data_IF_086699732477
#
_entry.id   IF_086699732477
#
_cell.length_a   1.000
_cell.length_b   1.000
_cell.length_c   1.000
_cell.angle_alpha   90.00
_cell.angle_beta   90.00
_cell.angle_gamma   90.00
#
_symmetry.space_group_name_H-M   'P 1'
#
loop_
_entity.id
_entity.type
_entity.pdbx_description
1 polymer ?
#
# COMPACT_ATOMS: atom_id res chain seq x y z
N UNK A 1 29.14 15.27 -23.28
CA UNK A 1 28.17 15.14 -22.66
C UNK A 1 27.94 14.09 -21.83
N UNK A 2 28.04 14.01 -20.05
CA UNK A 2 27.69 12.87 -19.60
C UNK A 2 25.72 12.87 -19.55
N UNK A 3 25.08 11.82 -20.37
CA UNK A 3 24.08 11.64 -19.77
C UNK A 3 22.79 11.19 -18.22
N UNK A 4 23.15 12.12 -17.49
CA UNK A 4 22.83 12.16 -16.25
C UNK A 4 21.68 11.66 -16.71
N UNK A 5 21.21 9.96 -16.24
CA UNK A 5 20.02 9.43 -16.50
C UNK A 5 19.05 9.70 -15.02
N UNK A 6 17.92 10.38 -15.43
CA UNK A 6 17.29 10.87 -13.91
C UNK A 6 17.07 9.49 -13.29
N UNK A 7 17.68 9.28 -12.37
CA UNK A 7 17.46 7.80 -11.31
C UNK A 7 15.32 8.18 -10.08
N UNK A 8 14.69 7.79 -10.81
CA UNK A 8 13.23 8.39 -10.03
C UNK A 8 13.34 7.37 -8.99
N UNK A 9 13.07 8.10 -7.80
CA UNK A 9 12.70 7.43 -6.72
C UNK A 9 11.06 6.81 -6.63
N UNK A 10 10.85 5.30 -6.28
CA UNK A 10 9.55 5.35 -6.29
C UNK A 10 8.96 4.65 -4.58
N UNK A 11 7.72 5.04 -4.70
CA UNK A 11 6.98 5.19 -3.09
C UNK A 11 7.17 3.56 -2.88
N UNK A 12 7.87 3.28 -1.80
CA UNK A 12 7.19 1.98 -0.78
C UNK A 12 5.69 1.14 -1.69
N UNK A 13 5.96 -0.15 -1.57
CA UNK A 13 4.95 -1.07 -1.99
C UNK A 13 4.30 -2.28 -1.02
N UNK A 14 3.17 -2.23 -0.91
CA UNK A 14 2.60 -3.48 -0.14
C UNK A 14 2.04 -4.50 -1.05
N UNK A 15 2.42 -5.33 -0.43
CA UNK A 15 1.53 -7.02 -1.55
C UNK A 15 0.34 -7.15 -0.95
N UNK A 16 0.02 -6.98 0.25
CA UNK A 16 -1.20 -6.91 1.03
C UNK A 16 -2.34 -6.00 0.96
N UNK A 17 -2.85 -5.56 -0.27
CA UNK A 17 -3.21 -3.89 -0.75
C UNK A 17 -4.03 -3.85 0.40
N UNK A 18 -5.18 -4.75 0.63
CA UNK A 18 -6.05 -4.02 1.50
C UNK A 18 -6.38 -4.68 2.95
N UNK A 19 -5.27 -4.92 3.14
CA UNK A 19 -5.02 -5.07 4.50
C UNK A 19 -4.22 -3.42 4.81
N UNK A 20 -3.55 -2.92 3.78
CA UNK A 20 -3.03 -1.14 3.88
C UNK A 20 -4.12 -0.49 3.48
N UNK A 21 -5.15 -0.27 3.34
CA UNK A 21 -6.38 0.21 2.87
C UNK A 21 -5.82 1.76 2.33
N UNK A 22 -5.76 2.63 3.36
CA UNK A 22 -5.33 3.78 3.43
C UNK A 22 -4.45 4.50 2.36
N UNK A 23 -3.30 3.39 2.67
CA UNK A 23 -2.13 3.37 1.60
C UNK A 23 -2.39 3.45 0.33
N UNK A 24 -3.22 2.50 0.19
CA UNK A 24 -3.82 2.15 -1.37
C UNK A 24 -4.63 3.63 -1.90
N UNK A 25 -5.74 3.71 -1.22
CA UNK A 25 -6.39 5.02 -1.69
C UNK A 25 -7.09 5.58 -0.71
N UNK A 26 -6.98 6.55 -0.32
CA UNK A 26 -7.86 7.19 0.31
C UNK A 26 -9.42 7.36 0.83
N UNK A 27 -10.29 6.65 -0.54
CA UNK A 27 -11.50 6.55 -0.61
C UNK A 27 -11.97 5.22 0.43
N UNK A 28 -10.63 4.08 0.73
CA UNK A 28 -10.96 3.23 1.48
C UNK A 28 -11.07 3.49 3.00
N UNK A 29 -10.99 4.83 3.41
CA UNK A 29 -10.83 5.53 4.76
C UNK A 29 -12.49 4.86 5.49
N UNK A 30 -12.59 4.36 6.45
CA UNK A 30 -13.64 3.96 7.37
C UNK A 30 -14.77 2.99 5.83
N UNK A 31 -14.28 2.29 4.63
CA UNK A 31 -14.79 1.59 4.42
C UNK A 31 -15.59 -0.14 4.78
N UNK A 32 -15.48 -0.13 6.21
CA UNK A 32 -15.72 -0.84 7.06
C UNK A 32 -16.82 -0.23 7.90
N UNK A 33 -17.64 -0.63 8.36
CA UNK A 33 -18.83 0.29 9.21
C UNK A 33 -17.97 0.46 10.18
N UNK A 34 -17.34 -0.34 10.90
CA UNK A 34 -16.63 -0.25 11.98
C UNK A 34 -15.33 0.54 12.12
N UNK A 35 -15.17 0.88 13.20
CA UNK A 35 -13.92 1.72 12.85
C UNK A 35 -12.68 0.51 13.30
N UNK A 36 -11.47 0.80 12.27
CA UNK A 36 -10.75 -0.06 12.12
C UNK A 36 -8.91 0.73 13.30
N UNK A 37 -7.71 -0.32 13.82
CA UNK A 37 -6.70 0.12 13.87
C UNK A 37 -5.89 -0.98 12.89
N UNK A 38 -5.28 -0.93 11.93
CA UNK A 38 -4.06 -1.66 11.46
C UNK A 38 -2.67 -1.48 11.15
N UNK A 39 -1.89 -2.42 10.96
CA UNK A 39 -0.80 -2.29 11.17
C UNK A 39 0.29 -3.57 10.06
N UNK A 40 1.37 -2.61 9.71
CA UNK A 40 1.73 -3.46 8.16
C UNK A 40 3.03 -3.14 8.78
N UNK A 41 4.14 -4.63 8.39
CA UNK A 41 5.37 -4.72 8.39
C UNK A 41 5.66 -5.37 7.07
N UNK A 42 6.93 -4.92 6.25
CA UNK A 42 7.22 -5.37 5.17
C UNK A 42 8.45 -5.44 5.12
N UNK A 43 9.41 -6.69 4.92
CA UNK A 43 10.81 -6.51 4.42
C UNK A 43 11.30 -7.13 3.12
N UNK A 44 11.32 -6.67 2.24
CA UNK A 44 11.92 -6.88 1.31
C UNK A 44 13.63 -6.35 0.90
N UNK A 45 13.84 -7.91 0.34
CA UNK A 45 15.52 -8.66 0.39
C UNK A 45 15.84 -8.60 1.29
N UNK A 46 15.57 -9.37 2.61
CA UNK A 46 16.27 -9.15 3.55
C UNK A 46 17.72 -10.35 3.52
N UNK A 47 18.03 -10.66 2.76
CA UNK A 47 19.30 -11.49 2.53
C UNK A 47 20.11 -10.73 1.74
N UNK A 48 20.29 -9.26 1.42
CA UNK A 48 20.85 -8.29 0.68
C UNK A 48 21.06 -7.33 2.03
N UNK A 49 22.77 -6.77 2.06
CA UNK A 49 22.78 -5.44 2.56
C UNK A 49 22.03 -4.28 2.92
N UNK A 50 21.80 -4.10 1.41
CA UNK A 50 20.61 -3.47 0.42
C UNK A 50 19.19 -3.23 0.78
N UNK A 51 18.46 -4.14 2.11
CA UNK A 51 17.57 -4.54 2.18
C UNK A 51 16.21 -2.98 1.99
N UNK A 52 14.92 -3.24 2.09
CA UNK A 52 13.80 -2.00 2.63
C UNK A 52 12.90 -2.46 3.78
N UNK A 53 12.86 -1.78 4.47
CA UNK A 53 11.58 -1.82 5.48
C UNK A 53 10.50 -0.78 5.69
N UNK A 54 9.69 -1.52 4.68
CA UNK A 54 8.69 -0.66 5.03
C UNK A 54 7.49 -0.65 6.71
N UNK A 55 6.75 0.04 7.08
CA UNK A 55 6.50 -0.17 8.27
C UNK A 55 5.24 0.80 8.02
N UNK A 56 3.71 0.55 8.79
CA UNK A 56 2.58 1.34 8.55
C UNK A 56 1.67 1.18 9.98
N UNK A 57 1.21 1.91 10.10
CA UNK A 57 0.20 2.26 11.07
C UNK A 57 -1.25 2.92 10.87
N UNK A 58 -2.02 2.48 10.60
CA UNK A 58 -3.35 3.29 10.25
C UNK A 58 -4.69 3.48 11.16
N UNK A 59 -5.40 4.52 11.62
CA UNK A 59 -6.54 4.52 12.58
C UNK A 59 -7.28 4.78 11.31
N UNK A 60 -8.91 4.28 11.44
CA UNK A 60 -9.89 4.92 10.74
C UNK A 60 -11.43 4.86 11.01
N UNK A 61 -12.15 5.34 10.85
CA UNK A 61 -13.74 5.42 11.72
C UNK A 61 -14.39 6.19 10.47
N UNK A 62 -15.81 5.21 10.29
CA UNK A 62 -16.82 5.83 10.02
C UNK A 62 -18.20 6.09 10.71
N UNK A 63 -18.47 7.93 10.47
CA UNK A 63 -19.36 7.91 10.79
C UNK A 63 -20.69 8.33 10.65
N UNK A 64 -21.60 6.59 10.12
CA UNK A 64 -22.62 6.48 9.61
C UNK A 64 -23.87 7.75 9.41
N UNK A 65 -24.01 8.59 10.64
CA UNK A 65 -24.77 9.50 10.81
C UNK A 65 -25.00 10.65 9.70
N UNK A 66 -23.60 10.73 9.79
CA UNK A 66 -22.91 11.92 8.63
C UNK A 66 -22.37 11.82 7.22
N UNK A 67 -22.39 10.33 6.57
CA UNK A 67 -21.94 9.43 6.12
C UNK A 67 -20.53 9.99 5.18
N UNK A 68 -19.82 10.38 6.26
CA UNK A 68 -18.46 10.81 6.61
C UNK A 68 -17.45 9.82 7.25
N UNK A 69 -16.17 9.68 7.13
CA UNK A 69 -15.15 9.11 7.61
C UNK A 69 -13.83 9.59 7.63
N UNK A 70 -13.37 9.45 8.28
CA UNK A 70 -11.69 10.07 8.41
C UNK A 70 -10.92 9.15 9.41
N UNK A 71 -9.56 9.07 8.92
CA UNK A 71 -8.57 8.28 8.64
C UNK A 71 -7.24 8.78 8.69
N UNK A 72 -6.36 8.06 10.10
CA UNK A 72 -4.64 8.76 9.95
C UNK A 72 -4.19 7.30 9.79
N UNK A 73 -2.87 8.01 8.87
CA UNK A 73 -1.92 7.30 8.24
C UNK A 73 -0.26 7.35 8.96
N UNK A 74 0.28 6.85 9.26
CA UNK A 74 1.44 6.47 9.48
C UNK A 74 2.18 5.71 8.81
N UNK A 75 3.85 6.22 7.69
CA UNK A 75 4.44 5.19 7.27
C UNK A 75 5.77 5.52 7.34
N UNK A 76 6.59 4.40 7.94
CA UNK A 76 8.05 4.97 7.38
C UNK A 76 8.69 3.97 7.30
N UNK A 77 8.91 4.61 5.68
CA UNK A 77 9.95 3.98 5.01
C UNK A 77 11.59 3.84 4.99
N UNK A 78 12.87 2.67 5.04
CA UNK A 78 13.82 2.89 4.89
C UNK A 78 14.50 1.99 4.11
N UNK A 79 15.30 2.54 3.08
CA UNK A 79 15.66 2.24 2.07
C UNK A 79 16.94 2.67 2.05
N UNK A 80 17.51 1.01 1.44
CA UNK A 80 18.52 0.24 1.39
C UNK A 80 20.21 0.22 1.94
N UNK A 81 21.47 0.46 1.52
CA UNK A 81 22.66 0.59 2.26
C UNK A 81 22.60 1.96 3.10
N UNK A 82 21.94 3.11 2.33
CA UNK A 82 22.44 4.44 2.38
C UNK A 82 21.59 4.99 3.89
N UNK A 83 20.66 4.10 4.42
CA UNK A 83 19.91 4.71 5.23
C UNK A 83 18.50 5.81 5.11
N UNK A 84 18.27 6.07 3.77
CA UNK A 84 17.58 7.03 3.55
C UNK A 84 16.21 6.68 4.18
N UNK A 85 15.39 7.42 5.09
CA UNK A 85 14.59 7.01 5.59
C UNK A 85 13.47 8.34 5.52
N UNK A 86 12.15 7.84 5.23
CA UNK A 86 11.02 8.59 5.10
C UNK A 86 9.89 8.52 6.20
N UNK A 87 9.55 9.55 6.67
CA UNK A 87 8.63 9.49 7.34
C UNK A 87 7.21 9.84 6.99
N UNK A 88 5.92 9.43 6.98
CA UNK A 88 4.79 10.23 6.43
C UNK A 88 3.80 10.12 7.51
N UNK A 89 3.04 11.16 7.56
CA UNK A 89 2.31 11.43 8.60
C UNK A 89 0.74 11.97 7.90
N UNK A 90 -0.63 11.62 7.47
CA UNK A 90 -1.29 11.82 6.79
C UNK A 90 -2.59 11.63 7.18
N UNK A 91 -3.62 12.49 6.89
CA UNK A 91 -4.69 12.97 7.44
C UNK A 91 -5.93 12.72 6.48
N UNK A 92 -6.85 11.77 6.48
CA UNK A 92 -7.93 11.69 5.45
C UNK A 92 -9.20 11.76 5.59
N UNK A 93 -9.79 11.99 4.60
CA UNK A 93 -11.23 12.36 5.04
C UNK A 93 -11.83 11.60 3.79
N UNK A 94 -13.31 10.77 3.68
CA UNK A 94 -13.78 10.27 2.95
C UNK A 94 -15.36 10.50 3.11
N UNK A 95 -15.87 10.56 1.89
CA UNK A 95 -17.71 10.97 2.14
C UNK A 95 -18.09 9.78 1.10
N UNK A 96 -19.45 9.44 2.04
CA UNK A 96 -19.96 8.37 1.04
C UNK A 96 -21.15 9.07 0.04
N UNK A 97 -21.54 8.80 -0.36
CA UNK A 97 -22.44 9.30 -1.58
C UNK A 97 -23.24 7.52 -1.66
N UNK A 98 -24.44 7.00 -1.82
CA UNK A 98 -25.51 6.61 -2.17
C UNK A 98 -26.09 7.15 -3.79
N UNK A 99 -25.53 6.27 -4.48
CA UNK A 99 -25.92 7.04 -6.01
C UNK A 99 -27.48 6.23 -5.85
N UNK A 100 -27.60 4.92 -5.51
CA UNK A 100 -28.96 4.42 -5.76
C UNK A 100 -29.18 3.06 -4.46
N UNK A 101 -30.05 2.45 -4.48
CA UNK A 101 -29.73 1.15 -4.07
C UNK A 101 -28.82 -0.07 -4.24
N UNK A 102 -27.72 0.03 -5.42
CA UNK A 102 -27.00 -0.72 -5.84
C UNK A 102 -25.69 -0.40 -5.66
N UNK A 103 -25.52 0.72 -6.14
CA UNK A 103 -24.26 1.46 -6.02
C UNK A 103 -23.82 2.60 -4.71
N UNK A 104 -22.77 2.36 -4.80
CA UNK A 104 -22.44 3.77 -3.67
C UNK A 104 -21.01 4.03 -4.07
N UNK A 105 -21.23 5.45 -4.75
CA UNK A 105 -19.63 6.38 -4.33
C UNK A 105 -18.85 6.86 -2.97
N UNK A 106 -17.36 6.69 -3.34
CA UNK A 106 -16.98 7.77 -2.22
C UNK A 106 -15.45 8.29 -2.63
N UNK A 107 -16.04 10.08 -2.90
CA UNK A 107 -14.91 10.51 -2.51
C UNK A 107 -13.68 10.80 -2.06
N UNK A 108 -12.46 11.28 -1.52
CA UNK A 108 -11.61 11.38 -0.70
C UNK A 108 -10.52 11.67 -1.04
N UNK A 109 -10.19 12.83 -0.23
CA UNK A 109 -9.03 13.64 -0.08
C UNK A 109 -8.09 13.13 1.08
N UNK A 110 -6.57 13.16 1.14
CA UNK A 110 -5.43 13.22 2.18
C UNK A 110 -4.76 14.27 2.13
N UNK A 111 -4.05 14.88 3.03
CA UNK A 111 -3.36 15.35 3.44
C UNK A 111 -1.86 15.17 4.10
N UNK A 112 -0.68 15.29 3.80
CA UNK A 112 0.58 14.53 3.88
C UNK A 112 1.52 15.38 4.33
N UNK A 113 2.13 15.12 5.68
CA UNK A 113 3.45 15.33 5.76
C UNK A 113 4.55 14.72 5.68
N UNK A 114 5.56 14.84 4.81
CA UNK A 114 6.85 13.75 4.68
C UNK A 114 7.99 14.42 5.05
N UNK A 115 8.71 13.87 6.30
CA UNK A 115 9.98 13.84 6.93
C UNK A 115 11.08 12.59 5.88
N UNK A 116 12.00 13.36 4.93
CA UNK A 116 12.72 12.33 4.80
C UNK A 116 14.33 12.73 5.12
N UNK A 117 15.30 11.82 5.71
CA UNK A 117 16.42 11.99 5.93
C UNK A 117 17.62 11.00 5.52
N UNK A 118 19.22 11.20 5.60
CA UNK A 118 19.78 10.05 5.04
C UNK A 118 20.74 10.40 6.03
N UNK A 119 21.27 9.24 6.77
CA UNK A 119 22.35 9.16 7.53
C UNK A 119 23.67 9.15 6.94
N UNK A 120 24.55 9.95 6.99
CA UNK A 120 25.73 10.20 5.99
C UNK A 120 26.65 8.94 6.83
N UNK A 121 26.28 9.42 8.29
CA UNK A 121 27.81 8.44 8.77
C UNK A 121 27.75 7.17 7.78
N UNK A 122 27.00 6.26 7.21
CA UNK A 122 26.90 5.05 6.86
C UNK A 122 27.09 5.36 4.94
N UNK A 123 27.52 6.30 4.43
CA UNK A 123 28.22 6.60 3.47
C UNK A 123 29.51 6.19 3.50
N UNK A 124 30.34 5.66 2.23
CA UNK A 124 31.38 5.34 2.02
C UNK A 124 31.88 6.81 0.71
N UNK A 125 32.33 7.52 0.78
CA UNK A 125 32.82 8.46 -0.08
C UNK A 125 34.05 8.09 -0.68
N UNK A 126 34.26 9.06 -2.56
CA UNK A 126 34.89 8.27 -3.31
C UNK A 126 36.77 8.62 -2.72
N UNK A 127 37.13 9.66 -2.10
CA UNK A 127 37.72 10.16 -0.78
C UNK A 127 38.90 8.83 0.03
N UNK A 128 37.65 8.26 0.45
CA UNK A 128 37.68 6.81 1.50
C UNK A 128 38.12 5.94 0.92
N UNK A 129 38.22 5.77 -0.50
CA UNK A 129 38.34 4.29 -1.30
C UNK A 129 40.01 4.07 -1.72
N UNK A 130 40.36 3.46 -1.78
CA UNK A 130 41.85 2.88 -2.31
C UNK A 130 41.54 1.45 -3.30
N UNK A 131 42.28 0.94 -4.04
CA UNK A 131 43.12 -0.08 -4.30
C UNK A 131 42.60 -1.32 -3.64
N UNK A 132 42.54 -1.16 -2.73
CA UNK A 132 42.48 -2.43 -1.69
C UNK A 132 41.00 -2.17 -0.70
N UNK A 133 40.28 -1.10 -1.06
CA UNK A 133 38.87 -1.03 -0.41
C UNK A 133 38.40 0.83 -0.01
N UNK A 134 37.56 0.28 0.89
CA UNK A 134 37.59 1.73 2.60
C UNK A 134 38.59 1.34 3.26
N UNK A 135 39.22 2.61 3.24
CA UNK A 135 40.45 3.41 3.98
C UNK A 135 40.08 3.36 5.63
N UNK A 136 38.86 3.38 5.85
CA UNK A 136 38.33 3.57 6.95
C UNK A 136 38.87 5.22 7.52
N UNK A 137 39.53 5.95 6.67
CA UNK A 137 39.47 7.48 7.24
C UNK A 137 38.69 8.31 6.91
N UNK A 138 38.32 9.32 7.64
CA UNK A 138 37.38 9.92 7.64
C UNK A 138 37.47 10.78 6.43
N UNK A 139 35.78 11.29 5.79
CA UNK A 139 35.89 11.67 4.29
C UNK A 139 36.40 13.04 4.65
N UNK A 140 37.02 14.00 3.60
CA UNK A 140 37.36 15.03 3.71
C UNK A 140 36.44 15.96 2.92
N UNK A 141 35.11 15.60 2.46
CA UNK A 141 34.07 16.23 2.20
C UNK A 141 32.99 16.93 3.20
N UNK A 142 32.87 17.76 2.95
CA UNK A 142 32.22 18.44 4.65
C UNK A 142 31.42 18.84 4.07
N UNK A 143 29.89 18.11 4.05
CA UNK A 143 28.84 18.59 3.96
C UNK A 143 28.38 18.93 4.93
N UNK A 144 27.31 19.87 4.80
CA UNK A 144 26.43 20.77 5.85
C UNK A 144 25.21 19.78 6.68
N UNK A 145 24.97 19.82 7.39
CA UNK A 145 24.73 18.66 8.18
C UNK A 145 23.11 18.41 8.36
N UNK A 146 22.61 19.22 7.84
CA UNK A 146 21.06 19.10 7.99
C UNK A 146 20.49 18.14 7.09
N UNK A 147 20.93 17.09 6.41
CA UNK A 147 20.14 16.49 4.86
C UNK A 147 18.84 15.85 5.46
N UNK A 148 18.46 16.94 5.97
CA UNK A 148 16.47 16.12 5.90
C UNK A 148 15.49 17.05 5.18
N UNK A 149 14.26 16.88 4.29
CA UNK A 149 13.64 17.38 3.43
C UNK A 149 12.80 17.14 3.87
N UNK A 150 11.85 18.21 4.18
CA UNK A 150 9.81 17.76 4.79
C UNK A 150 9.30 18.60 3.92
N UNK A 151 8.47 18.32 3.22
CA UNK A 151 7.57 18.42 2.29
C UNK A 151 5.87 18.22 2.45
N UNK A 152 4.99 18.86 2.35
CA UNK A 152 3.67 18.80 2.60
C UNK A 152 3.02 18.03 1.14
N UNK A 153 2.00 16.99 1.32
CA UNK A 153 1.90 16.61 -0.12
C UNK A 153 0.25 16.18 -0.59
N UNK A 154 -0.38 16.08 -1.52
CA UNK A 154 -2.12 15.97 -1.13
C UNK A 154 -2.41 14.57 -2.46
N UNK A 155 -3.32 13.98 -1.94
CA UNK A 155 -3.72 12.51 -2.84
C UNK A 155 -5.09 13.14 -3.21
N UNK A 156 -5.94 12.49 -3.98
CA UNK A 156 -7.22 11.93 -4.00
C UNK A 156 -7.40 10.77 -4.42
N UNK A 157 -8.50 10.45 -3.70
CA UNK A 157 -9.26 9.00 -4.21
C UNK A 157 -10.87 8.56 -4.63
N UNK A 158 -11.01 8.17 -5.12
CA UNK A 158 -12.33 7.75 -5.28
C UNK A 158 -12.55 5.90 -5.21
N UNK A 159 -13.81 5.43 -4.97
CA UNK A 159 -13.88 4.33 -4.93
C UNK A 159 -15.64 4.15 -5.48
N UNK A 160 -16.19 3.02 -6.37
CA UNK A 160 -17.40 3.10 -6.44
C UNK A 160 -17.59 1.75 -6.35
N UNK A 161 -18.36 1.42 -5.51
CA UNK A 161 -18.77 -0.30 -5.34
C UNK A 161 -20.47 -0.39 -5.15
N UNK A 162 -20.64 -1.95 -5.04
CA UNK A 162 -21.75 -2.67 -5.12
C UNK A 162 -21.23 -3.17 -4.07
N UNK A 163 -22.79 -4.22 -4.36
CA UNK A 163 -22.66 -5.54 -3.18
C UNK A 163 -21.57 -6.78 -3.77
N UNK A 164 -21.04 -6.71 -5.04
CA UNK A 164 -19.97 -7.95 -5.54
C UNK A 164 -19.31 -7.25 -6.09
N UNK A 165 -18.71 -5.45 -6.60
CA UNK A 165 -17.80 -5.07 -7.37
C UNK A 165 -17.51 -4.38 -6.91
N UNK A 166 -15.99 -3.66 -7.26
CA UNK A 166 -15.54 -2.47 -6.71
C UNK A 166 -14.39 -2.04 -7.82
N UNK A 167 -14.54 -0.87 -7.82
CA UNK A 167 -13.06 -0.29 -8.34
C UNK A 167 -12.88 1.01 -7.70
N UNK A 168 -11.48 1.36 -8.09
CA UNK A 168 -11.15 2.49 -6.88
C UNK A 168 -9.68 3.22 -8.11
N UNK A 169 -9.74 4.41 -7.74
CA UNK A 169 -8.39 5.18 -8.30
C UNK A 169 -8.10 6.12 -7.51
N UNK A 170 -6.80 6.13 -7.66
CA UNK A 170 -6.24 6.67 -6.27
C UNK A 170 -4.92 7.69 -7.30
N UNK A 171 -4.91 8.89 -6.79
CA UNK A 171 -3.78 9.94 -7.82
C UNK A 171 -3.02 10.73 -6.29
N UNK A 172 -2.03 10.33 -6.31
CA UNK A 172 -0.77 10.48 -5.12
C UNK A 172 0.57 11.51 -5.22
N UNK A 173 0.50 12.45 -4.90
CA UNK A 173 2.10 13.54 -5.33
C UNK A 173 1.41 14.42 -6.39
N UNK A 174 -0.07 14.63 -5.80
CA UNK A 174 -0.84 15.42 -6.93
C UNK A 174 0.09 17.58 -7.29
N UNK A 175 1.17 17.78 -5.96
CA UNK A 175 1.75 18.74 -6.11
C UNK A 175 3.57 18.36 -6.65
N UNK A 176 3.66 17.12 -6.42
CA UNK A 176 4.89 16.89 -7.19
C UNK A 176 5.97 17.40 -5.89
N UNK A 177 5.82 17.64 -4.71
CA UNK A 177 6.91 18.11 -3.73
C UNK A 177 8.30 18.09 -3.73
N UNK A 178 9.29 18.71 -3.99
CA UNK A 178 10.56 18.68 -4.60
C UNK A 178 11.29 17.76 -3.48
N UNK A 179 11.99 16.99 -3.18
CA UNK A 179 12.48 15.63 -2.48
C UNK A 179 13.88 16.07 -2.85
N UNK A 180 14.34 16.91 -3.18
CA UNK A 180 16.30 17.05 -3.20
C UNK A 180 16.60 17.44 -1.98
N UNK A 181 17.55 16.91 -1.57
CA UNK A 181 18.46 17.21 -0.46
C UNK A 181 19.80 17.83 -0.95
N UNK A 182 19.84 18.34 -2.23
CA UNK A 182 21.18 19.15 -2.70
C UNK A 182 20.73 20.75 -3.01
N UNK A 183 19.27 21.34 -3.03
CA UNK A 183 18.55 22.24 -2.93
C UNK A 183 18.59 22.16 -4.74
N UNK A 184 18.76 21.08 -5.52
CA UNK A 184 18.18 21.17 -7.00
C UNK A 184 17.00 21.28 -6.93
N UNK A 185 16.41 20.61 -8.20
CA UNK A 185 14.85 20.36 -8.57
C UNK A 185 15.02 19.08 -8.52
N UNK A 186 14.81 17.98 -8.08
CA UNK A 186 14.01 16.30 -7.66
C UNK A 186 12.75 16.54 -7.25
N UNK A 187 11.57 16.92 -8.04
CA UNK A 187 10.23 16.51 -8.14
C UNK A 187 9.81 15.16 -7.50
N UNK A 188 9.27 14.74 -6.79
CA UNK A 188 8.58 13.31 -6.80
C UNK A 188 7.42 13.15 -7.55
N UNK A 189 7.63 12.50 -8.73
CA UNK A 189 6.42 12.07 -9.62
C UNK A 189 4.67 11.52 -9.18
N UNK A 190 3.88 12.10 -10.16
CA UNK A 190 2.56 11.64 -9.18
C UNK A 190 2.62 10.46 -9.62
N UNK A 191 1.77 9.73 -8.90
CA UNK A 191 1.54 8.38 -8.35
C UNK A 191 -0.04 7.99 -8.31
N UNK A 192 -0.20 7.55 -9.62
CA UNK A 192 -1.98 7.03 -10.36
C UNK A 192 -1.87 5.29 -9.91
N UNK A 193 -3.14 4.79 -9.11
CA UNK A 193 -3.35 3.56 -8.71
C UNK A 193 -4.92 3.52 -9.28
N UNK A 194 -4.94 2.21 -9.47
CA UNK A 194 -6.25 2.07 -10.45
C UNK A 194 -6.51 0.58 -9.63
N UNK A 195 -7.37 0.42 -8.64
CA UNK A 195 -7.43 -1.26 -8.02
C UNK A 195 -8.81 -1.97 -8.10
N UNK A 196 -9.20 -2.43 -7.91
CA UNK A 196 -10.55 -3.17 -8.93
C UNK A 196 -10.58 -4.83 -8.24
N UNK A 197 -11.92 -5.27 -7.85
CA UNK A 197 -12.34 -6.69 -8.63
C UNK A 197 -13.76 -6.93 -8.23
N UNK A 198 -14.00 -8.49 -8.30
CA UNK A 198 -15.37 -8.80 -7.82
C UNK A 198 -15.36 -9.75 -7.34
N UNK A 199 -16.43 -10.40 -6.60
CA UNK A 199 -16.96 -11.37 -5.80
C UNK A 199 -17.24 -12.03 -6.47
N UNK A 200 -17.25 -13.28 -6.42
CA UNK A 200 -18.10 -14.59 -6.48
C UNK A 200 -18.67 -15.56 -5.62
N UNK A 201 -19.69 -15.45 -5.08
CA UNK A 201 -19.67 -15.90 -3.62
C UNK A 201 -20.02 -17.75 -4.40
N UNK A 202 -19.72 -18.31 -3.18
CA UNK A 202 -19.38 -19.91 -3.57
C UNK A 202 -20.86 -20.35 -2.63
N UNK A 203 -21.66 -21.46 -3.46
CA UNK A 203 -22.56 -21.66 -2.96
C UNK A 203 -22.32 -22.89 -2.13
N UNK A 204 -22.51 -22.61 -0.81
CA UNK A 204 -22.48 -24.01 0.47
C UNK A 204 -23.58 -24.51 0.17
N UNK A 205 -23.65 -25.63 -0.36
CA UNK A 205 -24.93 -26.75 -0.31
C UNK A 205 -25.95 -26.43 0.99
N UNK A 206 -27.27 -26.27 0.76
CA UNK A 206 -28.06 -26.33 1.94
C UNK A 206 -28.04 -24.87 2.58
N UNK A 207 -27.90 -23.94 2.59
CA UNK A 207 -28.58 -22.75 3.23
C UNK A 207 -28.79 -21.49 2.23
N UNK A 208 -30.33 -21.58 2.21
CA UNK A 208 -30.99 -20.57 1.21
C UNK A 208 -31.37 -18.97 2.17
N UNK A 209 -30.23 -18.63 2.45
CA UNK A 209 -30.50 -16.88 3.57
C UNK A 209 -29.24 -16.47 3.80
N UNK A 210 -28.59 -16.50 3.18
CA UNK A 210 -27.40 -15.70 3.43
C UNK A 210 -27.23 -14.35 2.10
N UNK A 211 -27.63 -13.41 2.77
CA UNK A 211 -26.65 -12.13 2.24
C UNK A 211 -25.69 -12.34 1.37
N UNK A 212 -25.49 -11.53 -0.27
CA UNK A 212 -24.42 -11.77 -0.76
C UNK A 212 -23.19 -11.77 -0.07
N UNK A 213 -23.08 -10.52 1.05
CA UNK A 213 -22.16 -9.61 1.16
C UNK A 213 -21.88 -10.34 3.01
N UNK A 214 -22.39 -12.13 2.71
CA UNK A 214 -22.24 -12.66 3.90
C UNK A 214 -21.63 -14.09 3.84
N UNK A 215 -21.14 -14.64 2.40
CA UNK A 215 -20.45 -15.47 1.79
C UNK A 215 -19.43 -15.74 2.43
N UNK A 216 -19.81 -17.24 3.51
CA UNK A 216 -18.31 -17.82 4.36
C UNK A 216 -17.45 -18.29 3.55
N UNK A 217 -17.84 -18.60 1.88
CA UNK A 217 -16.69 -18.42 0.83
C UNK A 217 -17.27 -18.04 -0.23
N UNK A 218 -16.40 -17.60 -1.01
CA UNK A 218 -15.93 -16.32 -2.04
C UNK A 218 -14.64 -16.66 -2.87
N UNK A 219 -14.88 -16.53 -4.53
CA UNK A 219 -13.51 -16.58 -5.09
C UNK A 219 -13.64 -14.81 -5.34
N UNK A 220 -12.30 -14.45 -5.25
CA UNK A 220 -12.46 -12.79 -5.56
C UNK A 220 -11.34 -12.72 -6.37
N UNK A 221 -11.74 -12.47 -7.66
CA UNK A 221 -10.48 -12.10 -8.53
C UNK A 221 -10.00 -10.52 -8.46
N UNK A 222 -9.40 -9.88 -8.89
CA UNK A 222 -8.96 -8.49 -8.14
C UNK A 222 -7.59 -8.12 -8.93
N UNK A 223 -7.58 -6.92 -9.66
CA UNK A 223 -6.27 -6.31 -9.93
C UNK A 223 -5.80 -4.72 -9.33
N UNK A 224 -4.85 -4.38 -9.33
CA UNK A 224 -4.23 -3.35 -9.29
C UNK A 224 -2.97 -2.91 -9.92
N UNK A 225 -3.34 -1.62 -10.74
CA UNK A 225 -2.47 -1.11 -12.07
C UNK A 225 -2.08 -0.01 -11.39
N UNK A 226 -0.49 0.63 -11.16
CA UNK A 226 0.40 1.78 -10.70
C UNK A 226 1.32 2.18 -11.90
N UNK A 227 0.98 3.42 -11.78
CA UNK A 227 1.80 4.27 -12.88
C UNK A 227 2.96 5.61 -11.97
N UNK A 228 3.92 5.36 -11.94
CA UNK A 228 4.60 6.61 -11.30
C UNK A 228 6.16 6.83 -12.43
N UNK A 229 6.22 8.43 -12.84
CA UNK A 229 7.39 8.53 -13.43
C UNK A 229 7.19 7.70 -14.77
N UNK A 230 8.02 6.76 -15.10
CA UNK A 230 8.32 5.94 -16.02
C UNK A 230 8.18 4.49 -15.60
N UNK A 231 7.90 4.22 -14.44
CA UNK A 231 7.74 2.80 -13.80
C UNK A 231 5.83 2.76 -13.90
N UNK A 232 5.60 1.50 -14.68
CA UNK A 232 4.55 0.84 -14.78
C UNK A 232 4.32 -0.41 -14.18
N UNK A 233 3.58 -0.89 -13.05
CA UNK A 233 3.29 -1.99 -12.63
C UNK A 233 1.58 -2.74 -12.80
N UNK A 234 1.22 -3.70 -12.85
CA UNK A 234 0.43 -4.30 -13.10
C UNK A 234 0.23 -5.80 -12.38
N UNK A 235 -0.73 -5.73 -11.24
CA UNK A 235 -0.85 -7.12 -10.08
C UNK A 235 -2.30 -7.58 -10.55
N UNK A 236 -2.07 -8.59 -10.77
CA UNK A 236 -3.34 -9.72 -11.15
C UNK A 236 -3.44 -10.98 -10.21
N UNK A 237 -4.70 -10.47 -9.21
CA UNK A 237 -4.46 -11.67 -8.30
C UNK A 237 -6.05 -12.07 -8.34
N UNK A 238 -6.09 -13.63 -7.40
CA UNK A 238 -7.12 -14.52 -6.90
C UNK A 238 -7.49 -14.76 -5.32
N UNK A 239 -8.19 -13.86 -4.43
CA UNK A 239 -8.84 -14.42 -3.41
C UNK A 239 -9.96 -15.44 -3.24
N UNK A 240 -9.27 -16.42 -2.51
CA UNK A 240 -10.11 -17.39 -1.74
C UNK A 240 -10.50 -16.95 -0.68
N UNK A 241 -11.85 -16.80 -0.30
CA UNK A 241 -12.20 -16.30 1.12
C UNK A 241 -12.82 -17.86 1.89
N UNK A 242 -12.03 -18.55 2.86
CA UNK A 242 -13.07 -19.68 3.26
C UNK A 242 -13.24 -19.47 4.76
N UNK A 243 -14.51 -18.24 5.24
CA UNK A 243 -14.28 -17.85 7.07
C UNK A 243 -14.29 -19.23 7.75
N UNK A 244 -13.00 -18.88 8.50
CA UNK A 244 -12.11 -17.82 9.04
C UNK A 244 -11.07 -17.62 8.10
N UNK A 245 -10.61 -17.85 7.29
CA UNK A 245 -9.15 -18.10 6.69
C UNK A 245 -9.96 -17.98 5.09
N UNK A 246 -8.91 -16.96 4.32
CA UNK A 246 -8.24 -16.31 3.40
C UNK A 246 -7.03 -16.45 2.72
N UNK A 247 -7.12 -17.03 1.87
CA UNK A 247 -6.07 -17.65 0.82
C UNK A 247 -5.67 -16.49 -0.55
N UNK A 248 -4.55 -15.64 -0.59
CA UNK A 248 -4.28 -15.06 -1.83
C UNK A 248 -2.87 -15.60 -2.37
N UNK A 249 -3.68 -15.56 -3.98
CA UNK A 249 -2.40 -15.37 -4.98
C UNK A 249 -2.20 -14.35 -6.25
N UNK A 250 -1.23 -13.74 -6.48
CA UNK A 250 -0.99 -12.68 -7.13
C UNK A 250 0.31 -12.55 -7.95
N UNK A 251 0.02 -12.87 -8.99
CA UNK A 251 1.27 -12.17 -10.17
C UNK A 251 1.35 -10.84 -9.99
N UNK A 252 2.74 -10.35 -10.01
CA UNK A 252 3.32 -8.79 -10.20
C UNK A 252 4.61 -9.02 -11.12
N UNK A 253 3.71 -7.99 -12.29
CA UNK A 253 4.88 -7.09 -13.40
C UNK A 253 3.72 -7.68 -14.79
N UNK A 254 4.39 -6.61 -15.74
CA UNK A 254 3.68 -6.59 -17.34
C UNK A 254 4.17 -7.30 -18.12
N UNK A 255 3.67 -8.51 -18.36
CA UNK A 255 3.85 -9.71 -19.04
C UNK A 255 3.93 -9.24 -20.91
N UNK A 256 3.74 -8.53 -21.20
CA UNK A 256 3.34 -7.99 -22.58
C UNK A 256 4.49 -7.10 -22.79
N UNK A 257 4.85 -6.05 -22.11
CA UNK A 257 6.06 -4.78 -22.22
C UNK A 257 7.62 -5.39 -21.76
N UNK A 258 8.29 -5.39 -22.50
CA UNK A 258 9.76 -5.46 -22.22
C UNK A 258 10.23 -4.08 -21.96
N UNK A 259 11.23 -4.34 -21.29
CA UNK A 259 11.50 -2.77 -20.58
C UNK A 259 12.91 -2.50 -22.22
N UNK A 260 13.06 -1.56 -22.83
CA UNK A 260 14.27 -1.05 -23.23
C UNK A 260 15.40 -2.15 -23.25
N UNK A 261 16.25 -2.29 -23.55
CA UNK A 261 17.36 -2.79 -22.63
C UNK A 261 17.07 -4.53 -23.07
N UNK A 262 15.94 -5.38 -23.26
CA UNK A 262 15.76 -6.96 -23.08
C UNK A 262 15.73 -7.18 -21.69
N UNK A 263 14.46 -7.92 -21.52
CA UNK A 263 14.53 -8.68 -19.77
C UNK A 263 12.98 -8.91 -20.11
N UNK A 264 12.71 -9.35 -18.89
CA UNK A 264 11.37 -10.14 -18.44
C UNK A 264 10.56 -8.88 -17.53
N UNK A 265 9.67 -8.34 -17.79
CA UNK A 265 8.83 -7.34 -16.50
C UNK A 265 8.35 -8.18 -16.00
N UNK A 266 8.53 -9.62 -15.69
CA UNK A 266 8.14 -10.36 -14.34
C UNK A 266 8.66 -10.15 -13.02
N UNK A 267 8.10 -9.60 -11.88
CA UNK A 267 8.57 -9.38 -11.09
C UNK A 267 8.58 -10.39 -9.54
N UNK A 268 7.10 -10.72 -9.82
CA UNK A 268 7.59 -11.93 -8.50
C UNK A 268 5.73 -12.50 -8.51
N UNK A 269 5.89 -13.89 -7.89
CA UNK A 269 4.21 -14.42 -7.41
C UNK A 269 4.41 -13.96 -5.69
N UNK A 270 3.14 -13.74 -5.54
CA UNK A 270 2.69 -13.51 -4.04
C UNK A 270 1.71 -14.24 -3.19
N UNK A 271 1.97 -15.28 -2.72
CA UNK A 271 1.03 -16.00 -1.90
C UNK A 271 0.89 -15.41 -0.83
N UNK A 272 -0.13 -15.24 -0.21
CA UNK A 272 -0.78 -14.57 0.95
C UNK A 272 -1.63 -15.74 1.67
N UNK A 273 -1.83 -15.41 3.06
CA UNK A 273 -2.88 -16.23 3.93
C UNK A 273 -3.11 -15.20 5.04
N UNK A 274 -4.41 -15.10 5.20
CA UNK A 274 -4.91 -14.64 6.30
C UNK A 274 -6.18 -15.70 7.30
N UNK A 275 -6.15 -15.17 8.30
CA UNK A 275 -6.96 -15.57 9.57
C UNK A 275 -7.64 -14.58 10.07
N UNK A 276 -9.15 -14.71 9.95
CA UNK A 276 -9.99 -13.69 11.11
C UNK A 276 -10.38 -14.51 12.27
N UNK A 277 -9.95 -13.76 13.47
CA UNK A 277 -10.50 -14.33 14.59
C UNK A 277 -11.60 -13.35 15.64
N UNK A 278 -12.59 -13.13 16.00
CA UNK A 278 -13.30 -12.48 16.55
C UNK A 278 -12.96 -10.85 15.61
N UNK A 279 -12.42 -9.51 16.13
CA UNK A 279 -12.44 -8.12 16.50
C UNK A 279 -10.54 -8.12 15.20
N UNK A 280 -9.62 -9.23 15.23
CA UNK A 280 -8.77 -9.22 14.97
C UNK A 280 -8.61 -10.60 13.24
N UNK A 281 -7.98 -9.40 12.41
CA UNK A 281 -7.51 -10.06 11.16
C UNK A 281 -5.77 -9.91 11.09
N UNK A 282 -5.58 -11.24 11.42
CA UNK A 282 -3.74 -11.43 10.84
C UNK A 282 -3.50 -11.82 9.23
N UNK A 283 -2.44 -11.23 8.67
CA UNK A 283 -1.93 -11.58 7.64
C UNK A 283 -0.69 -12.22 7.48
N UNK A 284 -0.45 -12.56 6.50
CA UNK A 284 1.03 -13.15 5.79
C UNK A 284 1.07 -12.92 4.68
N UNK A 285 2.14 -12.72 4.02
CA UNK A 285 1.99 -12.85 2.60
C UNK A 285 3.62 -13.14 2.41
N UNK A 286 4.31 -13.79 1.34
CA UNK A 286 5.88 -14.10 0.93
C UNK A 286 5.93 -13.88 -0.51
N UNK A 287 6.62 -12.84 -1.16
CA UNK A 287 6.80 -12.58 -2.22
C UNK A 287 7.82 -13.30 -2.80
N UNK A 288 7.80 -14.33 -3.76
CA UNK A 288 8.75 -15.01 -4.97
C UNK A 288 9.37 -14.23 -5.60
N UNK A 289 10.64 -14.14 -5.76
CA UNK A 289 11.17 -13.14 -6.90
C UNK A 289 11.32 -13.59 -8.15
N UNK A 290 10.44 -13.38 -9.36
CA UNK A 290 11.08 -13.52 -10.07
C UNK A 290 12.25 -13.08 -11.25
N UNK A 291 12.26 -11.93 -10.91
CA UNK A 291 13.24 -11.04 -11.57
C UNK A 291 14.81 -11.92 -11.55
N UNK A 292 15.87 -10.93 -11.88
CA UNK A 292 17.37 -11.63 -12.21
C UNK A 292 17.75 -11.84 -10.72
N UNK A 293 17.37 -10.57 -9.94
CA UNK A 293 17.89 -10.98 -8.20
C UNK A 293 17.26 -12.26 -7.55
N UNK A 294 16.76 -13.29 -7.69
CA UNK A 294 16.30 -14.69 -7.58
C UNK A 294 15.79 -14.41 -6.24
N UNK A 295 16.18 -15.83 -6.06
CA UNK A 295 15.99 -16.21 -4.46
C UNK A 295 16.97 -16.16 -3.46
N UNK A 296 18.12 -15.91 -3.75
CA UNK A 296 19.34 -15.48 -3.12
C UNK A 296 18.95 -13.93 -2.58
N UNK A 297 17.98 -13.27 -3.02
CA UNK A 297 17.33 -12.19 -2.50
C UNK A 297 16.35 -12.18 -1.34
N UNK A 298 16.17 -13.54 -1.15
CA UNK A 298 14.98 -13.76 0.00
C UNK A 298 13.67 -13.55 0.11
N UNK A 299 13.41 -12.72 -1.14
CA UNK A 299 12.52 -12.30 -1.75
C UNK A 299 11.38 -11.22 -0.94
N UNK A 300 10.43 -11.24 -0.98
CA UNK A 300 9.70 -10.37 0.39
C UNK A 300 8.60 -10.45 1.43
N UNK A 301 8.55 -10.23 2.47
CA UNK A 301 7.89 -10.85 3.59
C UNK A 301 6.90 -9.87 4.23
N UNK A 302 5.61 -9.80 4.52
CA UNK A 302 4.96 -9.19 4.61
C UNK A 302 3.58 -9.50 6.07
N UNK A 303 3.64 -9.11 7.13
CA UNK A 303 2.77 -8.87 8.24
C UNK A 303 1.77 -7.67 8.15
N UNK A 304 0.70 -8.45 8.82
CA UNK A 304 -0.65 -7.21 8.77
C UNK A 304 -1.14 -8.01 10.12
N UNK A 305 -2.05 -6.60 10.71
CA UNK A 305 -2.33 -7.20 12.01
C UNK A 305 -3.80 -6.00 11.86
N UNK A 306 -4.98 -6.20 11.67
CA UNK A 306 -5.89 -5.76 11.94
C UNK A 306 -7.18 -5.82 12.94
N UNK A 307 -7.17 -4.50 14.00
CA UNK A 307 -8.04 -4.77 15.09
C UNK A 307 -9.48 -4.03 14.28
N UNK A 308 -10.71 -4.36 14.16
CA UNK A 308 -12.37 -3.77 14.35
C UNK A 308 -12.58 -3.60 15.67
N UNK A 309 -13.18 -2.54 15.91
CA UNK A 309 -13.63 -1.89 17.00
C UNK A 309 -15.22 -1.38 16.53
N UNK A 310 -15.67 -1.36 17.23
CA UNK A 310 -17.06 0.17 17.74
C UNK A 310 -16.50 1.28 18.32
N UNK A 311 -16.56 2.28 17.47
CA UNK A 311 -17.03 3.72 17.94
C UNK A 311 -18.19 3.80 18.23
N UNK A 312 -18.85 4.48 19.45
CA UNK A 312 -19.86 5.43 19.49
C UNK A 312 -21.57 4.38 20.63
N UNK A 313 -21.97 4.58 21.14
CA UNK A 313 -23.26 4.32 22.01
C UNK A 313 -23.60 3.14 21.17
N UNK A 314 -23.48 1.79 22.26
CA UNK A 314 -23.63 0.56 21.83
C UNK A 314 -24.88 0.30 21.79
N UNK A 315 -25.92 0.99 22.10
CA UNK A 315 -27.57 1.14 22.18
C UNK A 315 -27.81 1.52 21.02
N UNK A 316 -27.29 2.54 20.38
CA UNK A 316 -28.10 2.96 19.34
C UNK A 316 -27.81 1.81 17.93
N UNK A 317 -28.61 1.23 17.71
CA UNK A 317 -28.73 0.78 16.42
C UNK A 317 -27.88 1.04 15.36
N UNK A 318 -26.97 0.71 14.97
CA UNK A 318 -26.26 1.09 13.22
C UNK A 318 -26.98 1.16 11.89
N UNK A 319 -27.25 2.39 11.58
CA UNK A 319 -28.02 2.44 10.04
C UNK A 319 -27.13 1.04 9.33
N UNK A 320 -25.93 1.10 9.58
CA UNK A 320 -25.25 0.07 8.90
C UNK A 320 -25.94 -1.63 8.34
N UNK A 321 -27.17 -1.69 9.43
CA UNK A 321 -27.83 -3.18 8.81
C UNK A 321 -28.56 -2.88 7.43
N UNK A 322 -28.51 -1.42 6.81
CA UNK A 322 -29.28 -1.21 5.48
C UNK A 322 -28.32 -0.74 4.60
N UNK A 323 -27.38 -0.26 5.06
CA UNK A 323 -25.68 0.11 3.94
C UNK A 323 -25.47 -1.43 3.23
N UNK A 324 -25.09 -0.88 2.02
CA UNK A 324 -24.34 -1.91 0.79
C UNK A 324 -22.60 -1.90 1.59
N UNK A 325 -22.25 -2.57 2.17
CA UNK A 325 -20.75 -3.41 2.25
C UNK A 325 -19.76 -3.59 0.97
N UNK A 326 -18.88 -2.84 0.70
CA UNK A 326 -17.72 -2.84 0.37
C UNK A 326 -17.34 -4.11 0.19
N UNK A 327 -17.36 -5.11 -0.93
CA UNK A 327 -17.01 -6.79 -0.80
C UNK A 327 -15.46 -6.91 -1.09
N UNK A 328 -14.48 -6.23 -0.34
CA UNK A 328 -12.96 -5.79 -0.03
C UNK A 328 -12.75 -7.39 0.34
N UNK A 329 -11.28 -7.99 -0.08
CA UNK A 329 -11.05 -8.83 0.47
C UNK A 329 -10.32 -9.05 1.58
N UNK A 330 -10.29 -9.60 2.55
CA UNK A 330 -9.40 -9.32 3.89
C UNK A 330 -10.09 -8.08 4.68
N UNK A 331 -11.09 -7.58 4.66
CA UNK A 331 -11.79 -6.46 5.45
C UNK A 331 -13.59 -7.12 5.88
N UNK A 332 -13.46 -7.46 6.47
CA UNK A 332 -14.84 -8.27 7.30
C UNK A 332 -15.00 -7.50 8.64
#
# INVERSE_FOLDING_TARGET
MLNINKAWAQDPQFSQYYSAPLYLNPALTGITQEGRAGLNYRNQWPSIDANFETFSLYVDNNFDEKNSSVGLLFVNDKEGLVGLQSTEIALQYAYQVNVNYKWVFRPAFQVSYTSRNVNFNKLVFGDQLDNNGNTGNPSAEQFNTDWKVNYFDIALGGVVYSARSWIGVSMHHIREPNQSFLGESSPLPQKLSIHGGYMIPLKNGFNRGETVSGARRSLSPTFNYRAQGEFNQLDLGIYFTWDPIIFGLWYRGIPVKSPEGGGSNNESIIFMVGLTKNKFTFGYSFDYTLSNLGIQSGGAHEVSLIYSFKWGDPRKPSRSVRELKCPLPMIF
#
